data_IF_128431937018
#
_entry.id   IF_128431937018
#
_cell.length_a   1.000
_cell.length_b   1.000
_cell.length_c   1.000
_cell.angle_alpha   90.00
_cell.angle_beta   90.00
_cell.angle_gamma   90.00
#
_symmetry.space_group_name_H-M   'P 1'
#
loop_
_entity.id
_entity.type
_entity.pdbx_description
1 polymer ?
#
# COMPACT_ATOMS: atom_id res chain seq x y z
N UNK A 1 -1.42 -18.95 -2.85
CA UNK A 1 -0.96 -18.39 -1.29
C UNK A 1 -1.94 -17.28 -0.85
N UNK A 2 -2.05 -17.77 0.24
CA UNK A 2 -3.35 -16.73 1.02
C UNK A 2 -2.70 -15.05 1.03
N UNK A 3 -3.12 -14.25 1.48
CA UNK A 3 -3.07 -13.09 1.12
C UNK A 3 -1.59 -12.58 2.99
N UNK A 4 -2.47 -13.38 3.80
CA UNK A 4 -1.55 -13.29 5.11
C UNK A 4 -0.13 -13.60 4.94
N UNK A 5 0.28 -15.13 3.92
CA UNK A 5 1.30 -15.81 3.59
C UNK A 5 2.08 -14.84 2.92
N UNK A 6 1.46 -13.90 1.62
CA UNK A 6 2.15 -13.01 0.77
C UNK A 6 2.85 -12.22 1.90
N UNK A 7 1.86 -11.64 3.17
CA UNK A 7 2.46 -10.43 3.90
C UNK A 7 3.38 -10.86 4.42
N UNK A 8 3.80 -12.31 5.07
CA UNK A 8 4.55 -12.53 6.09
C UNK A 8 6.00 -13.20 5.06
N UNK A 9 5.61 -13.31 3.96
CA UNK A 9 6.86 -13.69 2.81
C UNK A 9 7.56 -12.40 2.70
N UNK A 10 6.67 -10.92 2.16
CA UNK A 10 7.30 -9.94 1.99
C UNK A 10 7.83 -8.97 3.22
N UNK A 11 7.75 -9.38 4.58
CA UNK A 11 8.20 -9.54 5.34
C UNK A 11 9.19 -9.90 5.96
N UNK A 12 9.47 -11.46 5.11
CA UNK A 12 10.90 -11.78 5.49
C UNK A 12 11.72 -11.89 4.42
N UNK A 13 11.34 -10.73 3.17
CA UNK A 13 12.43 -10.33 2.29
C UNK A 13 12.40 -10.43 1.11
N UNK A 14 10.94 -11.33 0.86
CA UNK A 14 10.34 -12.20 -0.65
C UNK A 14 10.31 -10.57 -1.56
N UNK A 15 11.02 -10.60 -2.33
CA UNK A 15 10.67 -9.16 -3.34
C UNK A 15 9.52 -9.61 -4.03
N UNK A 16 9.24 -10.91 -4.51
CA UNK A 16 8.20 -11.20 -5.85
C UNK A 16 6.94 -11.49 -5.05
N UNK A 17 6.65 -11.56 -3.76
CA UNK A 17 5.38 -11.11 -2.01
C UNK A 17 5.49 -9.86 -2.36
N UNK A 18 5.71 -8.86 -2.23
CA UNK A 18 5.82 -7.76 -2.07
C UNK A 18 5.33 -6.66 -3.64
N UNK A 19 5.86 -7.76 -4.74
CA UNK A 19 5.66 -7.04 -6.20
C UNK A 19 4.05 -7.30 -6.08
N UNK A 20 3.39 -8.81 -5.68
CA UNK A 20 2.44 -8.97 -5.66
C UNK A 20 1.21 -8.63 -4.79
N UNK A 21 1.88 -8.20 -4.02
CA UNK A 21 0.76 -7.38 -2.74
C UNK A 21 0.69 -5.73 -3.46
N UNK A 22 1.97 -5.28 -4.24
CA UNK A 22 2.00 -3.88 -4.62
C UNK A 22 0.94 -3.99 -5.97
N UNK A 23 0.84 -5.06 -6.96
CA UNK A 23 0.04 -5.29 -7.70
C UNK A 23 -1.21 -5.30 -7.55
N UNK A 24 -1.52 -6.11 -6.56
CA UNK A 24 -2.78 -6.74 -6.12
C UNK A 24 -3.55 -5.40 -5.48
N UNK A 25 -2.93 -4.31 -4.27
CA UNK A 25 -3.73 -3.15 -4.34
C UNK A 25 -3.63 -1.67 -5.39
N UNK A 26 -2.96 -1.87 -6.22
CA UNK A 26 -2.26 -0.80 -7.16
C UNK A 26 -3.52 0.22 -7.73
N UNK A 27 -4.63 -0.48 -7.89
CA UNK A 27 -5.74 -0.48 -8.31
C UNK A 27 -6.52 0.47 -6.98
N UNK A 28 -6.36 -0.49 -6.32
CA UNK A 28 -7.67 -0.17 -5.26
C UNK A 28 -7.01 1.14 -4.40
N UNK A 29 -5.65 1.35 -4.15
CA UNK A 29 -5.12 2.44 -4.07
C UNK A 29 -4.73 3.72 -4.66
N UNK A 30 -4.89 3.62 -6.01
CA UNK A 30 -5.24 4.64 -6.91
C UNK A 30 -6.45 5.33 -7.20
N UNK A 31 -7.66 4.24 -7.31
CA UNK A 31 -9.31 4.54 -6.62
C UNK A 31 -8.88 5.43 -5.51
N UNK A 32 -8.64 5.39 -4.37
CA UNK A 32 -8.12 5.96 -2.92
C UNK A 32 -8.12 7.03 -2.67
N UNK A 33 -6.89 7.00 -3.64
CA UNK A 33 -6.15 8.11 -3.61
C UNK A 33 -6.51 9.41 -4.59
N UNK A 34 -7.15 9.19 -5.75
CA UNK A 34 -8.07 9.87 -6.46
C UNK A 34 -9.29 10.64 -5.62
N UNK A 35 -9.81 9.77 -5.07
CA UNK A 35 -11.09 10.32 -4.13
C UNK A 35 -10.42 11.64 -3.42
N UNK A 36 -9.33 11.34 -2.37
CA UNK A 36 -8.53 12.18 -1.89
C UNK A 36 -8.30 13.44 -2.34
N UNK A 37 -7.51 13.40 -3.47
CA UNK A 37 -6.57 14.05 -4.40
C UNK A 37 -7.85 14.77 -5.46
N UNK A 38 -8.57 14.06 -5.79
CA UNK A 38 -9.02 14.50 -6.83
C UNK A 38 -8.63 15.32 -8.02
N UNK A 39 -7.12 14.97 -8.65
CA UNK A 39 -6.34 15.38 -9.84
C UNK A 39 -5.50 13.83 -9.99
N UNK A 40 -5.33 13.64 -11.19
CA UNK A 40 -4.65 12.27 -11.24
C UNK A 40 -3.51 11.99 -11.35
N UNK A 41 -2.46 13.47 -11.27
CA UNK A 41 -1.03 13.49 -10.76
C UNK A 41 -1.01 13.29 -9.93
N UNK A 42 -1.71 14.09 -8.64
CA UNK A 42 -1.52 13.41 -7.17
C UNK A 42 -1.75 12.65 -7.24
N UNK A 43 -2.68 12.11 -7.41
CA UNK A 43 -3.35 10.74 -6.82
C UNK A 43 -2.25 9.56 -7.43
N UNK A 44 -1.68 9.70 -8.27
CA UNK A 44 -0.37 8.71 -9.32
C UNK A 44 0.30 9.21 -7.76
N UNK A 45 1.03 10.44 -7.58
CA UNK A 45 2.28 10.60 -6.72
C UNK A 45 1.72 9.95 -5.46
N UNK A 46 0.79 10.31 -4.93
CA UNK A 46 0.24 9.44 -3.85
C UNK A 46 0.39 7.88 -3.44
N UNK A 47 -0.09 7.60 -4.67
CA UNK A 47 -0.24 5.54 -4.62
C UNK A 47 1.50 5.41 -4.74
N UNK A 48 2.57 5.98 -5.77
CA UNK A 48 3.54 5.42 -5.39
C UNK A 48 4.16 5.86 -4.51
N UNK A 49 4.03 7.21 -3.84
CA UNK A 49 4.55 7.02 -2.38
C UNK A 49 4.10 6.01 -1.24
N UNK A 50 2.59 5.70 -1.15
CA UNK A 50 2.17 4.89 -0.18
C UNK A 50 2.84 3.54 -0.37
N UNK A 51 2.92 3.07 -2.09
CA UNK A 51 3.65 1.96 -2.03
C UNK A 51 5.43 2.08 -1.58
N UNK A 52 6.13 3.18 -2.00
CA UNK A 52 7.56 3.31 -1.00
C UNK A 52 7.22 2.84 0.09
N UNK A 53 6.34 3.76 0.96
CA UNK A 53 6.28 3.45 2.31
C UNK A 53 5.74 2.24 2.40
N UNK A 54 5.05 1.71 1.97
CA UNK A 54 4.70 0.06 2.38
C UNK A 54 6.37 -1.03 2.46
N UNK A 55 6.60 -0.79 1.14
CA UNK A 55 7.92 -1.20 0.98
C UNK A 55 9.02 -1.05 2.34
N UNK A 56 9.04 0.10 2.79
CA UNK A 56 9.56 0.36 3.85
C UNK A 56 9.52 0.00 5.16
N UNK A 57 7.89 -0.07 5.39
CA UNK A 57 7.08 -0.19 6.52
C UNK A 57 7.07 -1.44 6.75
N UNK A 58 6.75 -2.41 5.88
CA UNK A 58 5.84 -3.61 5.68
C UNK A 58 6.16 -4.51 7.17
N UNK A 59 7.79 -4.51 7.14
CA UNK A 59 8.24 -5.44 8.32
C UNK A 59 7.52 -4.71 9.81
N UNK A 60 7.15 -3.98 9.66
CA UNK A 60 6.59 -3.46 10.95
C UNK A 60 4.73 -3.24 11.59
N UNK A 61 4.00 -4.26 9.83
CA UNK A 61 2.51 -4.85 9.94
C UNK A 61 2.13 -5.67 10.55
N UNK A 62 1.65 -5.07 11.64
CA UNK A 62 1.54 -6.22 13.38
C UNK A 62 0.20 -7.09 12.59
N UNK A 63 -0.65 -7.07 11.45
CA UNK A 63 -2.01 -7.73 11.02
C UNK A 63 -2.97 -7.77 12.14
N UNK A 64 -3.05 -6.44 12.64
CA UNK A 64 -4.27 -6.47 13.82
C UNK A 64 -5.15 -5.84 12.80
N UNK A 65 -5.03 -4.89 12.13
CA UNK A 65 -6.21 -4.49 10.62
C UNK A 65 -5.84 -5.31 9.56
N UNK A 66 -6.74 -5.09 8.37
CA UNK A 66 -6.31 -5.39 7.12
C UNK A 66 -5.33 -4.45 6.22
N UNK A 67 -4.68 -5.55 5.85
CA UNK A 67 -3.94 -4.43 4.92
C UNK A 67 -4.66 -3.24 4.14
N UNK A 68 -5.31 -3.37 3.68
CA UNK A 68 -6.05 -1.90 3.00
C UNK A 68 -5.99 -1.40 3.31
N UNK A 69 -6.69 -1.20 4.69
CA UNK A 69 -6.88 -0.41 6.15
C UNK A 69 -5.83 0.38 6.36
N UNK A 70 -4.64 -0.06 6.23
CA UNK A 70 -3.45 0.15 6.82
C UNK A 70 -2.84 1.29 5.49
N UNK A 71 -3.08 0.76 4.09
CA UNK A 71 -2.46 1.38 2.91
C UNK A 71 -3.42 2.90 2.94
N UNK A 72 -4.82 2.41 3.29
CA UNK A 72 -5.78 4.28 3.29
C UNK A 72 -5.15 4.66 4.73
N UNK A 73 -4.78 4.59 5.51
CA UNK A 73 -3.87 5.25 6.46
C UNK A 73 -2.46 6.00 5.59
N UNK A 74 -1.63 5.15 5.06
CA UNK A 74 -0.79 5.78 4.00
C UNK A 74 -0.73 7.18 3.53
N UNK A 75 -2.17 6.82 3.10
CA UNK A 75 -2.81 7.55 1.83
C UNK A 75 -2.92 8.80 2.60
N UNK A 76 -3.54 8.56 3.35
CA UNK A 76 -4.77 9.81 4.16
C UNK A 76 -3.40 10.96 4.61
N UNK A 77 -2.27 9.88 4.85
CA UNK A 77 -1.28 10.75 5.22
C UNK A 77 -0.12 11.89 4.08
N UNK A 78 -0.34 10.86 3.17
CA UNK A 78 0.73 11.48 2.48
C UNK A 78 0.00 12.72 1.36
N UNK A 79 -1.62 12.61 1.65
CA UNK A 79 -2.61 13.57 1.10
C UNK A 79 -3.58 14.37 1.57
N UNK A 80 -2.28 15.07 2.82
CA UNK A 80 -2.83 16.27 4.00
C UNK A 80 -2.17 17.07 3.46
N UNK A 81 -1.47 17.63 2.45
CA UNK A 81 -0.53 18.17 2.42
C UNK A 81 -1.68 19.26 1.07
#
# INVERSE_FOLDING_TARGET
MTEDELIKSAQDGDKKALAELVKKYEQTVYNFSFKVCRNREFAENAMQETFMSMVKSIGQFSGKSKLSTWLYTVVSNHSSW
#
